data_IF_783404768249
#
_entry.id   IF_783404768249
#
_cell.length_a   1.000
_cell.length_b   1.000
_cell.length_c   1.000
_cell.angle_alpha   90.00
_cell.angle_beta   90.00
_cell.angle_gamma   90.00
#
_symmetry.space_group_name_H-M   'P 1'
#
loop_
_entity.id
_entity.type
_entity.pdbx_description
1 polymer ?
#
# COMPACT_ATOMS: atom_id res chain seq x y z
N UNK A 1 9.25 9.87 -7.78
CA UNK A 1 10.58 10.25 -7.46
C UNK A 1 10.99 9.66 -5.77
N UNK A 2 9.69 9.03 -4.95
CA UNK A 2 10.16 8.18 -4.02
C UNK A 2 10.31 9.31 -2.77
N UNK A 3 12.21 9.69 -2.99
CA UNK A 3 12.46 10.45 -1.77
C UNK A 3 12.98 11.66 -2.18
N UNK A 4 13.03 12.41 -1.23
CA UNK A 4 13.62 13.96 -1.22
C UNK A 4 15.25 13.90 -1.80
N UNK A 5 16.22 13.13 -1.16
CA UNK A 5 17.40 13.06 -0.99
C UNK A 5 17.84 12.21 -1.96
N UNK A 6 17.21 11.63 -3.40
CA UNK A 6 18.08 10.92 -4.20
C UNK A 6 18.34 11.75 -5.22
N UNK A 7 19.30 11.86 -5.76
CA UNK A 7 19.86 12.80 -7.18
C UNK A 7 19.14 12.64 -8.29
N UNK A 8 18.61 13.42 -9.14
CA UNK A 8 18.19 12.98 -10.70
C UNK A 8 18.26 12.08 -11.15
N UNK A 9 19.93 11.58 -11.44
CA UNK A 9 20.23 10.24 -11.92
C UNK A 9 19.30 9.02 -11.33
N UNK A 10 19.76 8.93 -10.05
CA UNK A 10 18.71 7.86 -9.40
C UNK A 10 17.40 8.23 -9.46
N UNK A 11 16.74 9.06 -9.79
CA UNK A 11 15.01 9.16 -10.27
C UNK A 11 14.82 9.18 -10.94
N UNK A 12 15.95 8.94 -12.10
CA UNK A 12 15.09 8.74 -13.73
C UNK A 12 15.77 6.96 -13.71
N UNK A 13 16.62 6.36 -13.21
CA UNK A 13 16.88 5.53 -12.91
C UNK A 13 15.72 4.49 -12.45
N UNK A 14 15.56 5.23 -11.39
CA UNK A 14 14.34 4.14 -10.96
C UNK A 14 13.21 4.56 -11.78
N UNK A 15 12.51 5.08 -12.16
CA UNK A 15 11.35 5.72 -12.71
C UNK A 15 11.77 4.56 -14.29
N UNK A 16 12.60 4.42 -14.88
CA UNK A 16 13.36 3.69 -16.07
C UNK A 16 13.24 2.18 -15.42
N UNK A 17 13.66 1.63 -14.52
CA UNK A 17 13.64 0.32 -13.92
C UNK A 17 11.97 -0.04 -13.67
N UNK A 18 11.16 0.97 -12.95
CA UNK A 18 10.01 0.80 -12.61
C UNK A 18 8.85 0.39 -13.81
N UNK A 19 8.89 0.77 -14.96
CA UNK A 19 8.67 0.67 -15.98
C UNK A 19 8.80 -0.32 -16.98
N UNK A 20 10.13 -0.74 -17.09
CA UNK A 20 10.40 -2.13 -17.50
C UNK A 20 10.35 -3.32 -16.37
N UNK A 21 9.76 -3.05 -15.25
CA UNK A 21 9.33 -4.31 -14.40
C UNK A 21 7.76 -4.36 -14.85
N UNK A 22 6.90 -3.08 -15.42
CA UNK A 22 5.74 -3.09 -15.68
C UNK A 22 5.55 -3.89 -16.85
N UNK A 23 6.35 -3.53 -17.91
CA UNK A 23 6.31 -4.16 -19.41
C UNK A 23 6.91 -5.68 -19.46
N UNK A 24 7.70 -6.08 -18.14
CA UNK A 24 8.02 -7.28 -18.42
C UNK A 24 7.24 -8.27 -17.39
N UNK A 25 6.59 -8.00 -16.41
CA UNK A 25 6.00 -8.62 -15.74
C UNK A 25 3.80 -8.62 -15.77
N UNK A 26 3.64 -7.81 -16.51
CA UNK A 26 2.33 -7.64 -16.97
C UNK A 26 2.19 -7.73 -18.59
N UNK A 27 0.78 -8.06 -19.26
CA UNK A 27 0.38 -8.46 -20.51
C UNK A 27 0.68 -6.77 -20.97
N UNK A 28 1.21 -6.50 -22.28
CA UNK A 28 0.66 -4.90 -22.54
C UNK A 28 -0.33 -4.48 -22.38
N UNK A 29 -1.18 -5.25 -23.09
CA UNK A 29 -3.62 -5.08 -23.14
C UNK A 29 -3.67 -5.14 -21.45
N UNK A 30 -3.07 -5.51 -20.93
CA UNK A 30 -3.15 -5.22 -19.28
C UNK A 30 -2.80 -3.21 -18.42
N UNK A 31 -1.35 -3.09 -19.24
CA UNK A 31 -1.05 -1.34 -19.03
C UNK A 31 -1.79 -0.62 -19.04
N UNK A 32 -3.15 -0.72 -20.09
CA UNK A 32 -3.92 0.33 -20.03
C UNK A 32 -4.71 0.57 -19.36
N UNK A 33 -5.60 -0.60 -19.19
CA UNK A 33 -6.68 -1.08 -18.39
C UNK A 33 -6.21 -0.10 -16.52
N UNK A 34 -4.88 -0.69 -16.40
CA UNK A 34 -4.01 -0.38 -14.55
C UNK A 34 -3.99 0.90 -14.63
N UNK A 35 -3.80 1.63 -15.93
CA UNK A 35 -3.30 3.58 -15.89
C UNK A 35 -4.74 4.13 -16.22
N UNK A 36 -5.56 3.47 -16.67
CA UNK A 36 -7.14 4.18 -16.39
C UNK A 36 -6.89 5.32 -16.00
N UNK A 37 -8.40 6.52 -15.76
CA UNK A 37 -8.93 6.93 -14.71
C UNK A 37 -9.50 6.03 -13.91
N UNK A 38 -9.86 4.73 -14.10
CA UNK A 38 -10.80 3.91 -13.07
C UNK A 38 -9.80 2.64 -12.53
N UNK A 39 -8.77 2.56 -12.86
CA UNK A 39 -7.57 1.43 -12.63
C UNK A 39 -8.00 -0.05 -13.00
N UNK A 40 -7.84 -1.09 -12.10
CA UNK A 40 -8.61 -2.69 -12.26
C UNK A 40 -8.71 -2.70 -11.16
N UNK A 41 -9.65 -3.67 -10.75
CA UNK A 41 -10.42 -3.58 -9.04
C UNK A 41 -9.36 -5.26 -8.86
N UNK A 42 -9.23 -5.38 -8.05
CA UNK A 42 -8.24 -6.55 -7.19
C UNK A 42 -9.15 -7.41 -6.24
N UNK A 43 -9.76 -6.53 -5.51
CA UNK A 43 -10.39 -6.92 -4.16
C UNK A 43 -11.61 -6.28 -4.20
N UNK A 44 -12.21 -6.73 -3.29
CA UNK A 44 -13.90 -6.27 -2.68
C UNK A 44 -14.08 -6.77 -1.24
N UNK A 45 -14.06 -5.71 -0.09
CA UNK A 45 -14.58 -5.97 1.50
C UNK A 45 -15.62 -5.29 1.46
N UNK A 46 -16.31 -6.45 2.20
CA UNK A 46 -17.52 -5.77 2.99
C UNK A 46 -17.69 -5.54 4.28
N UNK A 47 -18.54 -4.35 4.82
CA UNK A 47 -18.03 -4.20 6.32
C UNK A 47 -19.41 -4.81 6.88
N UNK A 48 -19.37 -4.38 8.62
CA UNK A 48 -20.83 -5.09 9.16
C UNK A 48 -22.18 -4.85 8.72
N UNK A 49 -22.11 -3.26 8.01
CA UNK A 49 -23.14 -2.41 8.00
C UNK A 49 -23.29 -2.85 6.14
N UNK A 50 -22.88 -3.39 5.37
CA UNK A 50 -23.06 -3.91 3.94
C UNK A 50 -22.58 -2.81 3.16
N UNK A 51 -21.49 -2.19 3.70
CA UNK A 51 -21.15 -1.00 2.91
C UNK A 51 -19.68 -1.67 2.13
N UNK A 52 -19.70 -1.58 0.73
CA UNK A 52 -19.19 -2.04 -0.16
C UNK A 52 -17.44 -1.32 -0.18
N UNK A 53 -16.15 -2.10 -0.04
CA UNK A 53 -14.88 -1.24 -0.37
C UNK A 53 -13.93 -2.11 -1.36
N UNK A 54 -13.86 -1.45 -2.63
CA UNK A 54 -12.91 -1.52 -3.60
C UNK A 54 -11.63 -1.66 -3.33
N UNK A 55 -10.96 -2.25 -4.07
CA UNK A 55 -9.16 -2.16 -3.95
C UNK A 55 -9.41 -2.30 -6.04
N UNK A 56 -8.33 -1.22 -6.02
CA UNK A 56 -8.03 -0.81 -7.14
C UNK A 56 -6.75 -1.11 -7.59
N UNK A 57 -5.85 -1.63 -8.60
CA UNK A 57 -4.64 -0.83 -9.03
C UNK A 57 -4.78 0.37 -10.04
N UNK A 58 -4.05 0.85 -9.96
CA UNK A 58 -4.57 1.90 -10.87
C UNK A 58 -2.72 3.15 -11.14
N UNK A 59 -3.30 4.15 -11.95
CA UNK A 59 -1.91 5.19 -11.83
C UNK A 59 -2.08 5.82 -10.63
N UNK A 60 -0.93 5.88 -9.84
CA UNK A 60 -0.50 6.26 -8.42
C UNK A 60 -0.51 7.78 -8.66
N UNK A 61 -0.69 8.60 -7.71
CA UNK A 61 -0.87 10.39 -7.93
C UNK A 61 0.46 10.95 -7.93
N UNK A 62 1.67 10.43 -8.35
CA UNK A 62 2.25 11.28 -9.11
C UNK A 62 2.71 10.99 -10.31
N UNK A 63 2.54 12.16 -11.18
CA UNK A 63 2.58 12.47 -12.62
C UNK A 63 3.29 12.05 -13.05
N UNK A 64 4.42 10.83 -13.05
CA UNK A 64 5.49 10.19 -13.73
C UNK A 64 5.32 8.34 -13.67
N UNK A 65 3.55 8.41 -13.39
CA UNK A 65 3.36 6.92 -13.61
C UNK A 65 4.33 5.72 -12.33
N UNK A 66 4.40 6.06 -11.08
CA UNK A 66 3.91 4.70 -10.42
C UNK A 66 2.54 4.14 -9.55
N UNK A 67 2.62 3.14 -9.71
CA UNK A 67 1.24 2.57 -9.60
C UNK A 67 0.61 2.50 -8.10
N UNK A 68 -0.40 2.75 -8.04
CA UNK A 68 -1.24 2.87 -7.04
C UNK A 68 -1.40 1.90 -7.08
N UNK A 69 -2.06 1.66 -5.45
CA UNK A 69 -3.61 0.92 -5.10
C UNK A 69 -4.30 2.04 -4.16
N UNK A 70 -5.49 1.92 -4.27
CA UNK A 70 -6.38 2.36 -3.83
C UNK A 70 -7.64 1.87 -3.58
N UNK A 71 -7.84 1.98 -2.53
CA UNK A 71 -9.38 1.24 -1.16
C UNK A 71 -10.69 2.78 -1.24
N UNK A 72 -11.07 1.97 -2.51
CA UNK A 72 -12.66 3.29 -2.46
C UNK A 72 -13.94 3.10 -1.78
N UNK A 73 -14.75 3.85 -1.03
CA UNK A 73 -15.99 2.98 -1.05
C UNK A 73 -16.81 2.96 -2.36
N UNK A 74 -18.53 2.38 -2.39
CA UNK A 74 -19.23 2.33 -3.05
C UNK A 74 -19.72 4.03 -4.03
N UNK A 75 -18.93 5.04 -3.56
CA UNK A 75 -19.19 5.86 -4.05
C UNK A 75 -18.01 6.99 -4.45
N UNK A 76 -16.77 5.69 -4.75
CA UNK A 76 -15.36 5.98 -5.74
C UNK A 76 -14.58 7.02 -4.28
N UNK A 77 -15.12 7.28 -3.18
CA UNK A 77 -14.71 8.23 -2.36
C UNK A 77 -13.17 7.44 -1.46
N UNK A 78 -12.00 8.02 -1.98
CA UNK A 78 -10.61 6.77 -1.19
C UNK A 78 -10.82 6.97 0.46
N UNK A 79 -11.04 5.93 0.45
CA UNK A 79 -10.52 5.41 1.84
C UNK A 79 -9.14 5.55 2.72
N UNK A 80 -8.55 4.68 2.09
CA UNK A 80 -6.95 3.97 1.81
C UNK A 80 -6.30 4.11 0.35
N UNK A 81 -5.07 4.92 0.46
CA UNK A 81 -4.53 4.50 -0.86
C UNK A 81 -2.16 4.94 -0.43
N UNK A 82 -1.59 4.02 -0.95
CA UNK A 82 -0.57 3.57 -1.21
C UNK A 82 0.07 3.92 -2.74
N UNK A 83 0.92 4.53 -3.27
CA UNK A 83 2.20 4.39 -3.79
C UNK A 83 3.29 3.98 -4.20
N UNK A 84 3.64 2.78 -5.16
CA UNK A 84 4.69 1.83 -4.93
C UNK A 84 5.37 2.37 -6.71
N UNK A 85 7.01 2.03 -6.00
CA UNK A 85 7.57 1.86 -7.48
C UNK A 85 8.30 0.55 -7.46
N UNK A 86 8.67 0.24 -8.83
CA UNK A 86 9.56 -1.30 -8.63
C UNK A 86 11.35 -0.82 -9.15
N UNK A 87 11.87 -1.59 -8.76
CA UNK A 87 13.24 -1.98 -9.29
C UNK A 87 13.76 -3.36 -9.49
N UNK A 88 14.66 -3.56 -10.13
CA UNK A 88 15.11 -4.96 -11.03
C UNK A 88 16.39 -4.98 -10.17
N UNK A 89 17.67 -4.32 -10.12
CA UNK A 89 18.71 -3.82 -9.63
C UNK A 89 19.04 -3.31 -8.39
N UNK A 90 20.02 -4.24 -7.29
CA UNK A 90 20.54 -5.21 -7.64
C UNK A 90 19.30 -6.52 -7.44
N UNK A 91 18.30 -6.37 -6.89
CA UNK A 91 17.14 -7.22 -6.23
C UNK A 91 15.33 -6.53 -7.15
N UNK A 92 14.54 -7.80 -7.55
CA UNK A 92 13.70 -7.77 -7.03
C UNK A 92 13.20 -6.80 -6.19
N UNK A 93 12.85 -4.91 -6.18
CA UNK A 93 12.36 -4.15 -5.10
C UNK A 93 11.32 -3.19 -5.22
N UNK A 94 10.41 -3.47 -4.14
CA UNK A 94 9.01 -2.49 -3.95
C UNK A 94 9.43 -1.23 -3.13
N UNK A 95 9.37 -0.28 -3.52
CA UNK A 95 9.54 1.25 -2.71
C UNK A 95 8.05 1.95 -2.60
N UNK A 96 7.42 1.51 -1.34
CA UNK A 96 6.33 2.25 -0.65
C UNK A 96 6.70 3.71 -0.26
N UNK A 97 6.48 5.01 -1.11
CA UNK A 97 6.39 5.93 -1.92
C UNK A 97 5.42 7.19 -0.76
N UNK A 98 4.03 6.81 -0.29
CA UNK A 98 3.48 7.43 0.26
C UNK A 98 2.27 6.49 0.78
N UNK A 99 1.48 6.66 2.02
CA UNK A 99 0.43 5.98 2.70
C UNK A 99 -0.37 7.37 2.45
N UNK A 100 -2.07 7.70 2.10
CA UNK A 100 -2.96 8.43 2.02
C UNK A 100 -3.79 7.90 2.79
N UNK A 101 -4.58 8.16 3.94
CA UNK A 101 -6.21 8.10 4.36
C UNK A 101 -6.69 8.77 3.77
N UNK A 102 -7.99 8.88 4.59
CA UNK A 102 -9.62 9.52 4.00
C UNK A 102 -9.20 10.89 3.18
N UNK A 103 -10.29 10.64 1.96
CA UNK A 103 -10.16 12.27 1.11
C UNK A 103 -11.29 13.09 1.84
N UNK A 104 -11.41 14.24 1.37
CA UNK A 104 -12.50 15.11 2.01
C UNK A 104 -13.89 14.46 1.72
N UNK A 105 -13.59 13.67 0.65
CA UNK A 105 -15.40 13.26 0.42
C UNK A 105 -16.12 12.44 0.95
N UNK A 106 -14.77 11.67 2.45
CA UNK A 106 -15.79 10.74 2.95
C UNK A 106 -16.42 11.41 4.30
N UNK A 107 -17.36 11.33 4.71
CA UNK A 107 -18.17 11.65 5.68
C UNK A 107 -17.78 11.11 7.05
N UNK A 108 -17.90 11.33 7.89
CA UNK A 108 -17.82 10.37 9.14
C UNK A 108 -16.52 9.40 8.95
N UNK A 109 -15.46 9.76 8.92
CA UNK A 109 -14.05 9.16 8.16
C UNK A 109 -14.03 8.11 9.78
N UNK A 110 -14.22 8.49 11.10
CA UNK A 110 -13.70 7.59 12.30
C UNK A 110 -14.75 6.52 12.27
N UNK A 111 -16.31 6.58 11.98
CA UNK A 111 -17.13 5.76 11.55
C UNK A 111 -16.96 4.67 10.33
N UNK A 112 -16.39 5.10 9.77
CA UNK A 112 -15.66 4.02 8.31
C UNK A 112 -14.59 3.64 8.66
N UNK A 113 -13.97 4.17 9.50
CA UNK A 113 -12.46 3.24 9.85
C UNK A 113 -12.58 2.34 11.23
N UNK A 114 -13.98 2.61 11.78
CA UNK A 114 -14.31 2.05 13.02
C UNK A 114 -15.23 0.26 12.19
N UNK A 115 -15.95 0.64 11.45
CA UNK A 115 -16.89 -0.40 10.91
C UNK A 115 -15.74 -1.46 10.35
N UNK A 116 -14.66 -0.75 9.13
CA UNK A 116 -13.90 -1.42 8.77
C UNK A 116 -13.13 -2.44 9.11
N UNK A 117 -12.30 -1.55 10.40
CA UNK A 117 -11.38 -2.17 11.59
C UNK A 117 -12.46 -3.33 12.11
N UNK A 118 -13.74 -3.29 12.32
CA UNK A 118 -14.23 -4.63 13.09
C UNK A 118 -14.27 -5.56 12.03
N UNK A 119 -15.08 -5.23 10.96
CA UNK A 119 -15.30 -6.20 9.63
C UNK A 119 -13.70 -6.72 9.19
N UNK A 120 -12.54 -6.47 9.46
CA UNK A 120 -10.95 -6.77 9.35
C UNK A 120 -10.80 -7.13 10.40
N UNK A 121 -11.31 -8.17 11.17
CA UNK A 121 -11.27 -8.78 12.43
C UNK A 121 -9.96 -8.01 13.62
N UNK A 122 -10.49 -6.95 13.48
CA UNK A 122 -9.58 -5.74 14.33
C UNK A 122 -8.15 -4.98 13.53
N UNK A 123 -8.30 -5.67 12.29
CA UNK A 123 -7.17 -4.84 11.29
C UNK A 123 -7.77 -3.14 10.82
N UNK A 124 -7.16 -2.31 11.09
CA UNK A 124 -7.48 -0.92 10.59
C UNK A 124 -7.06 -0.83 9.30
N UNK A 125 -7.64 -0.03 8.48
CA UNK A 125 -7.94 0.30 7.39
C UNK A 125 -6.39 0.77 6.94
N UNK A 126 -5.38 1.71 7.42
CA UNK A 126 -4.12 1.66 7.50
C UNK A 126 -2.82 0.68 7.48
N UNK A 127 -3.50 -0.71 7.96
CA UNK A 127 -2.73 -1.86 7.87
C UNK A 127 -3.28 -2.28 6.82
N UNK A 128 -4.61 -2.90 6.21
CA UNK A 128 -4.98 -3.40 5.34
C UNK A 128 -4.67 -2.85 3.76
N UNK A 129 -4.28 -1.38 3.42
CA UNK A 129 -3.82 -1.17 2.41
C UNK A 129 -2.40 -1.40 2.20
N UNK A 130 -1.37 -1.81 3.70
CA UNK A 130 -0.26 -2.51 3.10
C UNK A 130 -0.32 -3.91 2.98
N UNK A 131 -1.36 -4.30 3.93
CA UNK A 131 -0.92 -5.86 3.40
C UNK A 131 -1.52 -6.36 1.87
N UNK A 132 -2.20 -5.51 1.20
CA UNK A 132 -2.64 -5.49 -0.01
C UNK A 132 -1.03 -5.44 -1.07
N UNK A 133 -0.47 -4.07 -0.33
CA UNK A 133 0.64 -3.94 -1.13
C UNK A 133 1.63 -4.97 -1.13
N UNK A 134 1.89 -5.60 0.49
CA UNK A 134 3.10 -7.05 0.58
C UNK A 134 2.37 -8.06 -0.29
N UNK A 135 0.68 -7.99 -0.46
CA UNK A 135 -0.24 -9.40 -1.71
C UNK A 135 0.89 -9.16 -3.05
N UNK A 136 0.39 -7.70 -3.07
CA UNK A 136 1.03 -7.29 -5.07
C UNK A 136 2.59 -7.79 -4.93
N UNK A 137 3.15 -7.65 -3.77
CA UNK A 137 5.19 -7.50 -3.77
C UNK A 137 5.14 -9.24 -3.97
N UNK A 138 4.42 -10.19 -3.15
CA UNK A 138 4.38 -11.45 -2.83
C UNK A 138 3.71 -12.26 -4.51
N UNK A 139 2.85 -11.50 -5.25
CA UNK A 139 2.05 -12.17 -6.20
C UNK A 139 3.65 -11.61 -7.62
N UNK A 140 3.97 -10.72 -7.59
CA UNK A 140 4.65 -10.16 -8.30
C UNK A 140 6.25 -10.93 -7.90
N UNK A 141 6.94 -11.50 -6.76
CA UNK A 141 8.29 -12.23 -6.87
C UNK A 141 9.28 -10.73 -6.54
N UNK A 142 8.56 -9.92 -5.70
CA UNK A 142 9.13 -8.51 -4.79
C UNK A 142 10.00 -9.36 -3.63
N UNK A 143 11.38 -9.44 -3.52
CA UNK A 143 12.19 -9.39 -2.39
C UNK A 143 12.56 -8.36 -1.60
N UNK A 144 12.68 -7.17 -1.97
CA UNK A 144 12.78 -6.45 -1.03
C UNK A 144 11.74 -5.10 -1.34
N UNK A 145 11.41 -4.88 0.22
CA UNK A 145 10.23 -3.47 0.35
C UNK A 145 11.29 -2.48 1.29
N UNK A 146 10.95 -1.83 0.51
CA UNK A 146 11.28 -0.35 1.19
C UNK A 146 10.22 0.83 1.81
N UNK A 147 9.55 1.40 2.94
CA UNK A 147 9.10 1.73 3.07
C UNK A 147 9.76 3.28 3.42
N UNK A 148 9.50 4.53 2.78
CA UNK A 148 9.89 5.88 3.06
C UNK A 148 9.66 6.47 4.25
N UNK A 149 10.52 6.77 5.26
CA UNK A 149 10.77 7.33 6.31
C UNK A 149 10.01 8.79 6.66
N UNK A 150 9.78 9.78 7.85
CA UNK A 150 9.38 10.41 7.86
C UNK A 150 10.35 11.78 7.30
N UNK A 151 12.01 11.68 7.54
CA UNK A 151 12.68 11.73 6.71
C UNK A 151 13.11 12.10 5.23
N UNK A 152 12.54 10.77 4.75
CA UNK A 152 12.95 10.58 3.16
C UNK A 152 12.10 11.06 2.35
N UNK A 153 10.67 11.18 3.43
CA UNK A 153 9.33 11.45 2.78
C UNK A 153 9.37 13.56 1.73
N UNK A 154 8.90 13.13 0.35
CA UNK A 154 9.05 14.63 -0.39
C UNK A 154 8.23 15.69 0.19
N UNK A 155 7.23 15.85 0.85
CA UNK A 155 6.76 16.71 1.41
C UNK A 155 7.60 17.67 2.43
N UNK A 156 8.52 16.66 3.08
CA UNK A 156 9.77 17.63 3.72
C UNK A 156 10.76 18.41 3.09
N UNK A 157 10.56 18.43 1.87
CA UNK A 157 11.35 19.47 0.72
C UNK A 157 11.07 20.26 1.33
N UNK A 158 11.86 21.51 1.44
CA UNK A 158 11.82 23.12 1.37
C UNK A 158 10.71 23.65 0.10
N UNK A 159 10.74 23.35 -0.84
CA UNK A 159 9.69 23.63 -1.66
C UNK A 159 8.20 23.65 -1.18
N UNK A 160 7.73 23.20 -0.18
CA UNK A 160 6.55 22.70 -0.14
C UNK A 160 6.05 23.63 0.83
N UNK A 161 7.25 23.83 2.19
CA UNK A 161 7.16 25.14 3.04
C UNK A 161 6.16 25.90 3.17
N UNK A 162 5.47 26.60 2.38
CA UNK A 162 5.28 27.77 2.24
C UNK A 162 3.47 27.70 2.29
N UNK A 163 3.19 26.64 1.45
CA UNK A 163 1.75 26.73 1.31
C UNK A 163 -0.05 26.04 1.63
N UNK A 164 0.39 25.12 3.03
CA UNK A 164 -0.47 24.61 3.34
C UNK A 164 -0.02 23.72 4.86
N UNK A 165 0.29 24.94 6.41
CA UNK A 165 0.93 24.01 7.26
C UNK A 165 -0.14 23.51 7.73
N UNK A 166 -1.63 23.78 7.56
CA UNK A 166 -2.38 22.69 8.43
C UNK A 166 -3.02 21.45 7.26
N UNK A 167 -2.01 21.03 6.22
CA UNK A 167 -2.09 19.59 5.33
C UNK A 167 -0.66 19.22 5.91
N UNK A 168 0.08 19.46 6.52
CA UNK A 168 1.84 19.14 7.19
C UNK A 168 0.92 17.27 7.87
N UNK A 169 1.43 16.18 7.01
CA UNK A 169 1.87 15.10 7.07
C UNK A 169 1.29 14.74 8.49
N UNK A 170 -0.22 14.14 9.07
CA UNK A 170 0.26 13.74 10.51
C UNK A 170 0.56 12.40 10.16
N UNK A 171 1.17 11.50 9.61
CA UNK A 171 1.23 10.19 9.27
C UNK A 171 2.48 10.29 9.63
N UNK A 172 2.84 9.43 10.99
CA UNK A 172 3.90 9.16 11.60
C UNK A 172 4.13 8.04 10.58
N UNK A 173 5.06 7.69 9.36
CA UNK A 173 5.77 6.86 8.92
C UNK A 173 6.49 5.90 9.64
N UNK A 174 7.37 6.63 10.68
CA UNK A 174 8.23 5.91 11.15
C UNK A 174 7.61 4.73 12.23
N UNK A 175 6.80 5.30 13.22
CA UNK A 175 6.05 4.11 13.84
C UNK A 175 4.95 3.88 13.02
N UNK A 176 4.57 3.67 11.89
CA UNK A 176 3.73 2.88 11.16
C UNK A 176 4.80 1.93 10.68
N UNK A 177 6.08 1.79 10.38
CA UNK A 177 6.96 0.75 9.73
C UNK A 177 7.34 -0.14 10.74
N UNK A 178 7.53 0.41 12.51
CA UNK A 178 8.10 -0.25 13.60
C UNK A 178 6.89 -0.81 13.68
N UNK A 179 5.59 -0.54 13.82
CA UNK A 179 4.63 -1.81 13.74
C UNK A 179 4.59 -2.99 13.16
N UNK A 180 4.94 -2.93 12.13
CA UNK A 180 4.88 -3.87 10.81
C UNK A 180 6.36 -4.59 11.05
N UNK A 181 7.50 -4.30 12.00
CA UNK A 181 8.59 -4.99 12.49
C UNK A 181 9.87 -4.75 11.30
N UNK A 182 9.63 -3.65 10.51
CA UNK A 182 10.44 -2.99 9.98
C UNK A 182 11.48 -2.75 10.61
N UNK A 183 12.93 -2.90 9.44
CA UNK A 183 14.18 -2.63 10.25
C UNK A 183 14.83 -1.33 9.27
N UNK A 184 15.20 -0.03 10.45
CA UNK A 184 15.95 1.55 9.91
C UNK A 184 16.91 1.12 9.19
N UNK A 185 16.75 1.18 7.94
CA UNK A 185 18.23 0.86 6.85
C UNK A 185 19.10 1.92 6.94
N UNK A 186 17.90 3.26 6.31
CA UNK A 186 19.10 4.71 6.69
C UNK A 186 17.90 5.96 7.08
N UNK A 187 18.49 6.95 6.87
CA UNK A 187 17.97 8.18 7.36
C UNK A 187 16.46 8.58 6.18
N UNK A 188 16.07 7.48 5.12
CA UNK A 188 14.79 7.90 4.74
C UNK A 188 14.21 6.94 4.29
N UNK A 189 14.55 5.41 4.75
CA UNK A 189 14.21 4.11 4.38
C UNK A 189 14.01 3.03 5.72
N UNK A 190 12.94 2.20 5.61
CA UNK A 190 12.72 1.24 6.11
C UNK A 190 12.73 -0.21 5.67
N UNK A 191 13.51 -0.92 6.39
CA UNK A 191 13.22 -2.89 5.50
C UNK A 191 12.14 -3.44 5.91
N UNK A 192 10.86 -3.01 5.09
CA UNK A 192 9.78 -4.32 5.44
C UNK A 192 9.78 -5.31 5.19
N UNK A 193 9.56 -6.25 6.30
CA UNK A 193 9.31 -7.87 5.77
C UNK A 193 8.31 -8.13 4.71
N UNK A 194 8.71 -8.84 3.81
CA UNK A 194 7.53 -9.48 2.56
C UNK A 194 7.07 -9.96 3.17
N UNK A 195 6.58 -10.45 4.39
CA UNK A 195 6.04 -11.43 5.55
C UNK A 195 6.05 -11.51 6.48
N UNK A 196 5.26 -10.55 7.07
CA UNK A 196 5.36 -9.91 8.61
C UNK A 196 5.13 -10.80 9.29
N UNK A 197 5.55 -11.10 10.59
CA UNK A 197 5.50 -12.09 11.72
C UNK A 197 3.81 -12.10 12.06
N UNK A 198 3.29 -13.04 12.36
CA UNK A 198 2.17 -13.02 12.38
C UNK A 198 2.65 -13.62 14.13
N UNK A 199 1.53 -13.33 15.08
CA UNK A 199 1.65 -13.38 16.68
C UNK A 199 1.39 -14.69 16.93
N UNK A 200 2.42 -14.97 17.45
CA UNK A 200 2.16 -16.22 18.02
C UNK A 200 0.71 -16.84 19.11
N UNK A 201 -0.46 -17.07 18.52
CA UNK A 201 -1.59 -17.89 18.54
C UNK A 201 -1.28 -18.63 20.41
N UNK A 202 -0.40 -19.26 20.57
CA UNK A 202 -0.37 -20.01 21.55
C UNK A 202 -0.44 -19.03 23.17
N UNK A 203 0.35 -18.06 23.22
CA UNK A 203 0.48 -16.51 24.03
C UNK A 203 -0.44 -15.65 23.93
N UNK A 204 -1.61 -15.70 23.23
CA UNK A 204 -2.73 -15.02 23.73
C UNK A 204 -3.65 -15.43 24.42
N UNK A 205 -4.65 -14.67 25.12
CA UNK A 205 -5.73 -15.11 26.01
C UNK A 205 -7.06 -15.46 24.53
N UNK A 206 -8.09 -16.19 25.01
CA UNK A 206 -9.00 -16.76 24.47
C UNK A 206 -9.65 -15.48 23.14
N UNK A 207 -9.65 -14.33 23.71
CA UNK A 207 -9.92 -13.40 23.02
C UNK A 207 -9.73 -12.62 21.94
N UNK A 208 -8.28 -12.67 22.46
CA UNK A 208 -7.32 -12.16 21.29
C UNK A 208 -6.68 -13.23 20.45
N UNK A 209 -6.52 -14.75 20.88
CA UNK A 209 -6.71 -15.39 19.87
C UNK A 209 -7.40 -16.14 18.69
N UNK A 210 -8.76 -15.76 19.64
CA UNK A 210 -10.21 -16.10 18.35
C UNK A 210 -9.84 -15.52 17.61
N UNK A 211 -9.59 -13.67 17.65
CA UNK A 211 -9.39 -12.50 16.69
C UNK A 211 -8.49 -12.69 15.49
N UNK A 212 -8.07 -13.20 16.54
CA UNK A 212 -6.20 -13.22 15.27
C UNK A 212 -6.09 -14.16 14.35
N UNK A 213 -6.59 -15.85 15.20
CA UNK A 213 -7.03 -16.79 14.14
C UNK A 213 -7.91 -16.61 13.07
N UNK A 214 -9.46 -15.60 13.41
CA UNK A 214 -9.83 -15.48 12.27
C UNK A 214 -9.28 -14.59 11.44
N UNK A 215 -8.51 -13.54 12.09
CA UNK A 215 -7.83 -12.34 11.03
C UNK A 215 -6.76 -13.00 10.10
N UNK A 216 -5.87 -14.00 10.57
CA UNK A 216 -5.19 -14.80 9.47
C UNK A 216 -5.79 -15.62 8.34
N UNK A 217 -6.66 -16.47 8.96
CA UNK A 217 -7.60 -16.96 7.94
C UNK A 217 -7.88 -16.16 6.93
N UNK A 218 -8.75 -14.96 7.44
CA UNK A 218 -9.21 -13.98 6.66
C UNK A 218 -8.62 -13.75 5.29
N UNK A 219 -7.16 -13.25 5.67
CA UNK A 219 -6.09 -12.35 5.18
C UNK A 219 -5.49 -13.34 4.29
N UNK A 220 -5.79 -14.91 4.83
CA UNK A 220 -5.10 -15.74 3.53
C UNK A 220 -6.03 -16.32 2.26
N UNK A 221 -7.71 -16.36 2.81
CA UNK A 221 -8.03 -16.54 1.96
C UNK A 221 -8.05 -15.16 0.93
N UNK A 222 -8.03 -13.81 1.19
CA UNK A 222 -7.95 -12.47 0.88
C UNK A 222 -6.61 -12.62 -0.24
N UNK A 223 -5.68 -12.75 -0.10
CA UNK A 223 -4.44 -12.81 -1.01
C UNK A 223 -4.53 -13.69 -1.93
N UNK A 224 -5.41 -15.43 -1.50
CA UNK A 224 -5.58 -16.25 -2.62
C UNK A 224 -6.86 -15.55 -3.71
N UNK A 225 -7.59 -14.44 -3.43
CA UNK A 225 -8.83 -13.91 -4.16
C UNK A 225 -7.79 -12.80 -4.96
N UNK A 226 -6.89 -12.00 -4.13
CA UNK A 226 -6.32 -10.87 -5.06
C UNK A 226 -4.94 -11.88 -5.54
N UNK A 227 -4.29 -12.49 -5.76
CA UNK A 227 -3.40 -13.16 -6.68
C UNK A 227 -4.52 -13.32 -7.71
N UNK A 228 -5.35 -14.56 -7.53
CA UNK A 228 -6.13 -14.82 -8.71
C UNK A 228 -6.42 -13.82 -9.36
N UNK A 229 -7.11 -12.19 -8.71
CA UNK A 229 -7.49 -11.38 -10.11
C UNK A 229 -6.62 -11.06 -10.55
N UNK A 230 -5.42 -10.71 -10.14
CA UNK A 230 -3.94 -9.89 -10.76
C UNK A 230 -3.54 -10.97 -11.84
N UNK A 231 -3.95 -12.18 -11.66
CA UNK A 231 -2.95 -13.16 -12.58
C UNK A 231 -3.66 -12.76 -13.93
N UNK A 232 -4.98 -12.63 -14.23
CA UNK A 232 -5.60 -11.87 -16.01
C UNK A 232 -4.47 -10.59 -16.62
N UNK A 233 -3.85 -9.90 -15.65
CA UNK A 233 -2.88 -9.05 -15.99
C UNK A 233 -1.53 -9.37 -15.80
N UNK A 234 -1.22 -10.62 -15.74
CA UNK A 234 0.30 -10.86 -15.41
C UNK A 234 0.75 -11.85 -16.40
N UNK A 235 2.29 -11.68 -16.53
CA UNK A 235 2.92 -12.71 -17.56
C UNK A 235 3.53 -13.83 -16.71
#
# INVERSE_FOLDING_TARGET
YICAKWNTQRRVSSVQQHFQFLQHNFHADALPAIFTAEGYQLAEVTDQEENIYRLFINRGQQREGSLGLSLLDSEGNRVYATTVNFETTPYRTMYIGVIQGPNEGIENRQQVIKSLTKSCHGLRPKALILEFALMLARCLKVTHIYGISNQGHIYKSWRYIGRKRSSIVTFDYDAYWQEYGAIQIDKSFYLVPTQPERKDLSQLNRNKRKLYTKRYAWLDELEQNFCQNLTPLKK
#
